data_IF_844254406659
#
_entry.id   IF_844254406659
#
_cell.length_a   1.000
_cell.length_b   1.000
_cell.length_c   1.000
_cell.angle_alpha   90.00
_cell.angle_beta   90.00
_cell.angle_gamma   90.00
#
_symmetry.space_group_name_H-M   'P 1'
#
loop_
_entity.id
_entity.type
_entity.pdbx_description
1 polymer ?
#
# COMPACT_ATOMS: atom_id res chain seq x y z
N UNK A 1 21.26 -75.19 -17.69
CA UNK A 1 21.42 -74.00 -18.26
C UNK A 1 20.35 -72.96 -18.41
N UNK A 2 20.68 -71.99 -17.67
CA UNK A 2 20.13 -70.76 -17.92
C UNK A 2 19.12 -70.16 -18.74
N UNK A 3 18.24 -69.69 -19.50
CA UNK A 3 17.72 -68.42 -19.70
C UNK A 3 16.55 -68.21 -18.83
N UNK A 4 16.53 -67.04 -18.46
CA UNK A 4 15.90 -65.97 -17.94
C UNK A 4 15.78 -64.65 -18.40
N UNK A 5 14.99 -64.33 -19.46
CA UNK A 5 14.80 -63.26 -20.11
C UNK A 5 13.33 -62.38 -19.85
N UNK A 6 13.49 -62.05 -18.73
CA UNK A 6 13.30 -60.36 -18.37
C UNK A 6 12.36 -59.80 -19.11
N UNK A 7 11.27 -59.42 -18.34
CA UNK A 7 10.38 -58.66 -18.05
C UNK A 7 10.76 -56.92 -17.54
N UNK A 8 10.54 -56.65 -19.17
CA UNK A 8 10.31 -55.51 -19.05
C UNK A 8 9.57 -54.42 -17.73
N UNK A 9 10.07 -54.41 -17.17
CA UNK A 9 9.13 -53.61 -16.04
C UNK A 9 9.43 -51.86 -16.03
N UNK A 10 9.02 -50.65 -16.65
CA UNK A 10 9.61 -50.04 -16.64
C UNK A 10 10.02 -49.42 -15.01
N UNK A 11 10.46 -48.92 -15.34
CA UNK A 11 11.56 -48.46 -13.86
C UNK A 11 10.72 -47.18 -13.75
N UNK A 12 9.74 -47.16 -12.97
CA UNK A 12 9.17 -45.56 -12.53
C UNK A 12 10.40 -45.69 -11.48
N UNK A 13 11.39 -44.16 -12.64
CA UNK A 13 11.85 -43.15 -12.18
C UNK A 13 11.06 -42.35 -10.68
N UNK A 14 11.58 -42.52 -9.68
CA UNK A 14 11.30 -41.82 -8.95
C UNK A 14 10.84 -39.99 -9.16
N UNK A 15 9.34 -39.92 -9.09
CA UNK A 15 9.06 -38.78 -9.53
C UNK A 15 10.00 -37.62 -8.69
N UNK A 16 10.43 -36.31 -8.92
CA UNK A 16 10.85 -35.81 -7.95
C UNK A 16 9.81 -34.87 -7.72
N UNK A 17 9.33 -34.82 -6.51
CA UNK A 17 8.43 -33.95 -6.25
C UNK A 17 8.80 -32.55 -6.38
N UNK A 18 7.64 -31.59 -7.15
CA UNK A 18 8.31 -30.70 -7.60
C UNK A 18 9.07 -29.62 -6.21
N UNK A 19 10.00 -29.23 -6.39
CA UNK A 19 10.74 -28.26 -5.17
C UNK A 19 9.81 -27.20 -5.27
N UNK A 20 9.45 -26.77 -4.17
CA UNK A 20 8.57 -25.58 -3.90
C UNK A 20 9.63 -24.29 -4.12
N UNK A 21 9.23 -23.77 -5.46
CA UNK A 21 10.00 -22.09 -5.83
C UNK A 21 9.72 -21.46 -4.36
N UNK A 22 11.11 -20.64 -3.76
CA UNK A 22 10.99 -19.57 -3.08
C UNK A 22 9.89 -18.58 -3.62
N UNK A 23 8.93 -18.50 -3.12
CA UNK A 23 8.43 -17.55 -3.48
C UNK A 23 9.07 -15.97 -3.23
N UNK A 24 9.18 -15.21 -3.87
CA UNK A 24 9.79 -13.44 -3.70
C UNK A 24 8.98 -13.55 -2.41
N UNK A 25 9.69 -13.40 -1.05
CA UNK A 25 9.53 -13.07 -0.05
C UNK A 25 8.91 -11.08 -0.11
N UNK A 26 7.84 -10.83 -0.05
CA UNK A 26 7.34 -9.82 -0.14
C UNK A 26 7.45 -9.20 1.04
N UNK A 27 8.59 -7.74 1.08
CA UNK A 27 9.04 -7.17 2.38
C UNK A 27 7.85 -6.84 3.40
N UNK A 28 8.04 -7.79 4.73
CA UNK A 28 6.63 -7.47 5.44
C UNK A 28 6.15 -5.76 5.72
N UNK A 29 5.13 -5.65 5.40
CA UNK A 29 4.61 -4.26 5.16
C UNK A 29 4.15 -4.15 6.57
N UNK A 30 4.72 -3.18 7.28
CA UNK A 30 4.38 -2.64 8.56
C UNK A 30 2.57 -2.33 8.40
N UNK A 31 2.39 -3.11 8.80
CA UNK A 31 0.54 -2.89 9.17
C UNK A 31 0.33 -1.48 9.30
N UNK A 32 -0.23 -0.55 8.77
CA UNK A 32 -1.06 0.46 8.75
C UNK A 32 -2.30 0.37 9.77
N UNK A 33 -2.09 1.71 10.75
CA UNK A 33 -3.01 1.79 12.25
C UNK A 33 -4.60 1.99 11.30
N UNK A 34 -5.78 1.54 11.85
CA UNK A 34 -7.12 2.31 11.71
C UNK A 34 -6.84 3.72 12.23
N UNK A 35 -6.53 3.76 13.03
CA UNK A 35 -5.84 5.57 13.59
C UNK A 35 -5.11 6.59 12.37
N UNK A 36 -4.42 5.91 11.90
CA UNK A 36 -3.46 6.56 11.10
C UNK A 36 -4.35 6.69 9.95
N UNK A 37 -5.09 5.79 9.33
CA UNK A 37 -5.96 5.58 8.18
C UNK A 37 -7.19 6.95 8.46
N UNK A 38 -7.47 7.14 9.91
CA UNK A 38 -8.82 8.11 10.34
C UNK A 38 -7.85 9.68 10.08
N UNK A 39 -6.49 9.65 10.77
CA UNK A 39 -6.19 10.47 10.66
C UNK A 39 -5.74 11.23 9.59
N UNK A 40 -5.66 10.92 8.48
CA UNK A 40 -5.45 11.10 7.35
C UNK A 40 -6.55 11.49 6.53
N UNK A 41 -7.86 10.58 6.34
CA UNK A 41 -8.98 11.05 5.98
C UNK A 41 -9.75 12.21 7.14
N UNK A 42 -9.31 11.97 7.95
CA UNK A 42 -10.15 13.27 8.96
C UNK A 42 -9.32 14.24 8.19
N UNK A 43 -7.44 14.58 8.03
CA UNK A 43 -7.18 15.73 7.24
C UNK A 43 -7.50 16.08 6.51
N UNK A 44 -8.15 15.15 5.17
CA UNK A 44 -8.59 15.59 3.99
C UNK A 44 -9.99 16.49 4.33
N UNK A 45 -10.85 15.87 4.99
CA UNK A 45 -11.83 16.45 5.47
C UNK A 45 -11.66 18.04 6.09
N UNK A 46 -11.10 17.73 6.77
CA UNK A 46 -10.35 19.05 7.34
C UNK A 46 -10.18 20.38 6.05
N UNK A 47 -9.26 19.72 5.72
CA UNK A 47 -9.13 20.55 4.32
C UNK A 47 -10.50 21.14 3.86
N UNK A 48 -11.48 20.32 3.66
CA UNK A 48 -12.10 20.82 2.64
C UNK A 48 -13.05 21.31 3.05
N UNK A 49 -13.69 21.34 4.53
CA UNK A 49 -14.47 21.82 5.19
C UNK A 49 -13.90 23.13 5.43
N UNK A 50 -13.04 23.50 5.83
CA UNK A 50 -12.17 24.64 5.99
C UNK A 50 -12.18 25.74 4.81
N UNK A 51 -11.47 25.08 3.44
CA UNK A 51 -11.84 25.52 2.24
C UNK A 51 -13.02 26.33 1.80
N UNK A 52 -14.09 25.84 2.16
CA UNK A 52 -15.34 26.28 1.92
C UNK A 52 -15.77 27.19 2.69
N UNK A 53 -15.83 27.00 4.24
CA UNK A 53 -15.43 28.01 5.40
C UNK A 53 -15.40 29.30 5.49
N UNK A 54 -13.74 29.37 4.24
CA UNK A 54 -12.80 30.43 4.61
C UNK A 54 -13.58 30.91 2.91
N UNK A 55 -14.17 30.86 2.06
CA UNK A 55 -14.42 30.74 1.30
C UNK A 55 -16.04 31.89 1.33
N UNK A 56 -16.62 31.28 2.08
CA UNK A 56 -18.18 31.62 2.32
C UNK A 56 -17.44 33.04 3.56
N UNK A 57 -16.78 33.00 4.20
CA UNK A 57 -16.72 33.49 5.63
C UNK A 57 -15.62 34.76 4.95
N UNK A 58 -14.94 34.74 3.88
CA UNK A 58 -13.58 35.56 3.00
C UNK A 58 -14.48 36.12 1.38
N UNK A 59 -15.75 36.62 1.37
CA UNK A 59 -15.91 36.80 -0.07
C UNK A 59 -15.46 37.64 -0.69
N UNK A 60 -14.54 38.66 0.05
CA UNK A 60 -13.54 39.75 -1.41
C UNK A 60 -12.01 39.00 -1.13
N UNK A 61 -12.08 37.74 -0.69
CA UNK A 61 -10.16 37.63 -0.49
C UNK A 61 -10.35 36.17 -1.89
N UNK A 62 -9.30 36.20 -3.21
CA UNK A 62 -9.48 35.71 -4.05
C UNK A 62 -9.26 34.29 -3.54
N UNK A 63 -10.25 33.12 -4.58
CA UNK A 63 -10.23 32.03 -4.09
C UNK A 63 -8.97 31.26 -4.62
N UNK A 64 -7.85 31.67 -5.14
CA UNK A 64 -6.50 31.18 -5.72
C UNK A 64 -5.56 31.51 -4.50
N UNK A 65 -5.98 32.28 -3.35
CA UNK A 65 -5.15 32.94 -2.33
C UNK A 65 -5.98 31.66 -1.43
N UNK A 66 -6.93 31.76 -1.26
CA UNK A 66 -7.68 30.32 -0.05
C UNK A 66 -6.88 29.35 -0.83
N UNK A 67 -7.00 28.97 -1.59
CA UNK A 67 -6.63 27.59 -2.25
C UNK A 67 -4.48 27.47 -2.04
N UNK A 68 -4.21 28.94 -2.32
CA UNK A 68 -2.72 28.46 -2.36
C UNK A 68 -2.02 28.26 -0.72
N UNK A 69 -3.02 28.62 0.62
CA UNK A 69 -2.60 28.13 1.58
C UNK A 69 -3.41 27.39 2.32
N UNK A 70 -4.31 26.56 1.79
CA UNK A 70 -5.08 25.19 1.75
C UNK A 70 -4.04 23.86 1.39
N UNK A 71 -3.44 24.35 0.59
CA UNK A 71 -2.27 23.51 -0.20
C UNK A 71 -1.02 23.11 0.63
N UNK A 72 -0.55 24.41 0.80
CA UNK A 72 0.72 24.65 1.43
C UNK A 72 0.27 24.33 3.67
N UNK A 73 -0.60 24.36 3.36
CA UNK A 73 -1.04 23.41 4.80
C UNK A 73 -0.95 22.12 4.58
N UNK A 74 -1.73 21.80 3.98
CA UNK A 74 -1.75 20.34 3.51
C UNK A 74 -0.56 19.58 3.22
N UNK A 75 -0.04 20.44 2.25
CA UNK A 75 1.60 19.84 1.87
C UNK A 75 2.53 19.50 3.08
N UNK A 76 2.59 19.93 4.39
CA UNK A 76 3.05 20.33 5.40
C UNK A 76 2.68 19.70 6.41
N UNK A 77 1.33 19.20 6.49
CA UNK A 77 0.47 17.86 7.12
C UNK A 77 0.80 16.48 6.61
N UNK A 78 0.74 16.62 5.12
CA UNK A 78 1.49 15.26 4.43
C UNK A 78 2.83 15.03 4.83
N UNK A 79 3.78 16.24 4.68
CA UNK A 79 5.12 15.88 4.86
C UNK A 79 5.34 15.24 6.68
N UNK A 80 4.74 15.59 7.25
CA UNK A 80 4.81 15.47 8.98
C UNK A 80 4.15 13.94 8.77
N UNK A 81 3.38 13.71 8.00
CA UNK A 81 2.26 12.58 8.27
C UNK A 81 3.34 11.16 7.99
N UNK A 82 3.72 11.72 6.65
CA UNK A 82 4.70 11.04 6.20
C UNK A 82 5.60 10.20 6.96
N UNK A 83 6.40 11.48 7.23
CA UNK A 83 7.66 10.96 8.19
C UNK A 83 7.23 10.26 9.63
N UNK A 84 5.87 10.63 9.94
CA UNK A 84 5.29 9.67 11.35
C UNK A 84 4.86 7.87 10.99
N UNK A 85 4.68 8.05 9.61
CA UNK A 85 4.11 6.55 9.07
C UNK A 85 5.57 5.98 9.09
N UNK A 86 6.66 6.23 9.00
CA UNK A 86 7.54 5.08 8.89
C UNK A 86 8.33 4.11 9.97
#
# INVERSE_FOLDING_TARGET
>A
MSKKNNKLQPETAPAQAPQPSPEPQQPARQPVSKAQIWTFWGAVAAALVSARVLDAALPSVPERVIERWIMVAFAAFLGVFLIKLK
#
